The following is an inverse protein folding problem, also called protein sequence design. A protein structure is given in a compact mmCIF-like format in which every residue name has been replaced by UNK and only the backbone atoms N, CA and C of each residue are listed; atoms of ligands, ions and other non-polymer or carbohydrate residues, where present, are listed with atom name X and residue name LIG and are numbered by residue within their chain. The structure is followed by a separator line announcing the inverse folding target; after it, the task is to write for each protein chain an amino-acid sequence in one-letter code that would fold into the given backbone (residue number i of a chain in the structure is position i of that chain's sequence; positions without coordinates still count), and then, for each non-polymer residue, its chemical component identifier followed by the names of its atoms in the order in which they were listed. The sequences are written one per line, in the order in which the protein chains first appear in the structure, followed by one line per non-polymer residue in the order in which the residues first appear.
data_IF_931978014309
#
_entry.id   IF_931978014309
#
_cell.length_a   1.000
_cell.length_b   1.000
_cell.length_c   1.000
_cell.angle_alpha   90.00
_cell.angle_beta   90.00
_cell.angle_gamma   90.00
#
_symmetry.space_group_name_H-M   'P 1'
#
loop_
_entity.id
_entity.type
_entity.pdbx_description
1 polymer ?
#
# COMPACT_ATOMS: atom_id res chain seq x y z
N UNK A 1 6.77 -22.58 23.79
CA UNK A 1 5.30 -22.19 24.23
C UNK A 1 4.98 -20.80 23.13
N UNK A 2 2.98 -21.16 22.92
CA UNK A 2 2.62 -20.59 22.65
C UNK A 2 2.24 -19.04 23.47
N UNK A 3 2.63 -17.98 23.64
CA UNK A 3 2.47 -17.23 24.69
C UNK A 3 0.77 -16.38 24.00
N UNK A 4 0.19 -16.79 24.85
CA UNK A 4 -1.39 -16.20 24.88
C UNK A 4 -1.36 -14.55 24.66
N UNK A 5 -1.81 -13.90 23.79
CA UNK A 5 -1.84 -12.44 23.89
C UNK A 5 -3.49 -12.07 23.78
N UNK A 6 -3.38 -11.11 25.00
CA UNK A 6 -5.07 -10.49 24.95
C UNK A 6 -5.15 -9.02 23.65
N UNK A 7 -5.98 -9.46 23.18
CA UNK A 7 -6.53 -8.56 22.16
C UNK A 7 -7.77 -7.36 22.60
N UNK A 8 -7.69 -6.59 22.88
CA UNK A 8 -8.76 -5.49 23.05
C UNK A 8 -9.33 -5.24 22.05
N UNK A 9 -10.55 -5.57 21.60
CA UNK A 9 -11.28 -4.43 20.27
C UNK A 9 -12.38 -3.63 20.90
N UNK A 10 -12.90 -2.06 20.20
CA UNK A 10 -13.65 -1.39 20.92
C UNK A 10 -15.04 -1.69 20.13
N UNK A 11 -15.94 -1.59 20.27
CA UNK A 11 -16.91 -1.84 20.15
C UNK A 11 -18.39 -1.17 20.29
N UNK A 12 -19.52 -0.79 19.81
CA UNK A 12 -21.08 -0.95 20.83
C UNK A 12 -21.16 -1.84 21.30
N UNK A 13 -22.30 -1.29 22.20
CA UNK A 13 -22.77 -2.32 23.35
C UNK A 13 -23.84 -3.03 22.00
N UNK A 14 -24.79 -2.41 21.43
CA UNK A 14 -25.23 -3.39 20.56
C UNK A 14 -25.19 -3.99 19.41
N UNK A 15 -23.78 -4.19 18.76
CA UNK A 15 -23.01 -5.00 17.89
C UNK A 15 -22.96 -6.06 18.82
N UNK A 16 -21.59 -5.60 20.06
CA UNK A 16 -21.22 -6.67 20.93
C UNK A 16 -22.47 -7.79 21.31
N UNK A 17 -23.55 -7.71 21.85
CA UNK A 17 -24.88 -8.32 22.04
C UNK A 17 -25.44 -8.93 21.33
N UNK A 18 -25.47 -8.19 20.31
CA UNK A 18 -25.90 -9.00 18.60
C UNK A 18 -25.15 -10.12 18.32
N UNK A 19 -23.77 -9.79 18.37
CA UNK A 19 -22.77 -10.69 17.81
C UNK A 19 -22.64 -11.93 19.03
N UNK A 20 -22.66 -11.69 20.03
CA UNK A 20 -22.90 -12.82 21.06
C UNK A 20 -24.03 -13.62 20.83
N UNK A 21 -24.98 -13.34 20.87
CA UNK A 21 -26.02 -13.73 20.71
C UNK A 21 -26.48 -14.61 19.48
N UNK A 22 -25.81 -14.27 18.40
CA UNK A 22 -25.62 -15.25 16.84
C UNK A 22 -24.66 -16.66 17.09
N UNK A 23 -23.49 -16.27 17.81
CA UNK A 23 -22.60 -17.16 17.99
C UNK A 23 -22.65 -17.97 19.23
N UNK A 24 -23.46 -17.70 19.83
CA UNK A 24 -23.78 -18.42 21.24
C UNK A 24 -25.30 -19.44 20.52
N UNK A 25 -26.00 -19.02 19.94
CA UNK A 25 -26.40 -19.56 19.46
C UNK A 25 -26.20 -20.61 18.38
N UNK A 26 -24.87 -20.64 17.63
CA UNK A 26 -24.34 -21.87 16.90
C UNK A 26 -23.42 -22.42 17.26
N UNK A 27 -23.11 -22.34 19.39
CA UNK A 27 -22.55 -23.37 19.96
C UNK A 27 -21.28 -22.78 19.86
N UNK A 28 -20.77 -21.44 19.72
CA UNK A 28 -19.53 -21.08 19.67
C UNK A 28 -19.12 -19.92 20.28
N UNK A 29 -18.20 -19.63 21.56
CA UNK A 29 -18.07 -18.20 21.70
C UNK A 29 -17.17 -17.34 20.81
N UNK A 30 -17.72 -16.02 21.31
CA UNK A 30 -17.24 -14.64 20.52
C UNK A 30 -15.36 -14.86 20.29
N UNK A 31 -14.49 -15.62 21.55
CA UNK A 31 -13.14 -15.62 21.00
C UNK A 31 -13.04 -16.87 19.85
N UNK A 32 -13.41 -17.76 19.93
CA UNK A 32 -13.13 -19.04 19.29
C UNK A 32 -13.81 -18.56 17.61
N UNK A 33 -14.81 -17.77 17.15
CA UNK A 33 -15.08 -17.39 16.01
C UNK A 33 -14.11 -15.98 14.99
N UNK A 34 -13.80 -15.37 16.44
CA UNK A 34 -12.79 -14.22 16.22
C UNK A 34 -11.63 -14.65 15.89
N UNK A 35 -11.00 -16.05 16.64
CA UNK A 35 -9.70 -16.54 16.27
C UNK A 35 -9.53 -17.20 15.07
N UNK A 36 -10.55 -17.84 14.89
CA UNK A 36 -10.96 -18.48 13.53
C UNK A 36 -10.86 -17.59 12.21
N UNK A 37 -11.15 -16.54 12.01
CA UNK A 37 -11.51 -15.16 11.38
C UNK A 37 -9.78 -15.22 10.82
N UNK A 38 -9.43 -14.56 12.57
CA UNK A 38 -7.85 -14.58 11.97
C UNK A 38 -7.22 -15.19 11.77
N UNK A 39 -6.55 -17.16 11.92
CA UNK A 39 -6.67 -17.96 11.47
C UNK A 39 -7.01 -18.19 10.17
N UNK A 40 -7.90 -17.48 9.43
CA UNK A 40 -8.42 -17.78 7.84
C UNK A 40 -7.92 -16.45 6.99
N UNK A 41 -7.83 -15.40 8.00
CA UNK A 41 -6.87 -14.32 7.22
C UNK A 41 -5.48 -14.48 6.95
N UNK A 42 -5.04 -14.85 7.56
CA UNK A 42 -3.52 -15.27 8.14
C UNK A 42 -2.91 -16.07 6.95
N UNK A 43 -4.07 -17.49 6.95
CA UNK A 43 -3.46 -18.47 5.68
C UNK A 43 -3.67 -17.69 4.23
N UNK A 44 -4.72 -17.23 4.55
CA UNK A 44 -5.22 -16.41 2.98
C UNK A 44 -3.91 -15.70 2.54
N UNK A 45 -3.67 -15.03 3.50
CA UNK A 45 -2.84 -13.55 3.32
C UNK A 45 -3.33 -12.31 2.81
N UNK A 46 -4.86 -12.37 2.99
CA UNK A 46 -5.60 -11.47 2.65
C UNK A 46 -6.63 -11.59 3.12
N UNK A 47 -7.50 -9.92 3.69
CA UNK A 47 -9.04 -9.79 4.30
C UNK A 47 -9.45 -10.58 3.37
N UNK A 48 -10.87 -11.30 3.48
CA UNK A 48 -12.07 -11.22 2.77
C UNK A 48 -12.84 -10.18 2.62
N UNK A 49 -13.51 -9.76 0.91
CA UNK A 49 -14.37 -8.85 0.66
C UNK A 49 -15.55 -9.07 1.59
N UNK A 50 -16.35 -10.22 2.19
CA UNK A 50 -16.88 -9.85 3.11
C UNK A 50 -17.36 -9.86 4.18
N UNK A 51 -16.01 -9.30 4.77
CA UNK A 51 -15.80 -8.79 5.80
C UNK A 51 -15.41 -7.33 6.08
N UNK A 52 -14.96 -7.05 4.78
CA UNK A 52 -14.95 -5.25 4.90
C UNK A 52 -15.21 -4.68 3.28
N UNK A 53 -16.20 -4.84 3.08
CA UNK A 53 -17.02 -4.52 1.62
C UNK A 53 -18.02 -3.30 2.25
N UNK A 54 -17.97 -3.19 3.69
CA UNK A 54 -19.27 -2.17 4.41
C UNK A 54 -17.75 -1.46 5.30
N UNK A 55 -16.82 -1.50 5.10
CA UNK A 55 -15.34 -0.54 5.90
C UNK A 55 -15.07 0.22 5.36
N UNK A 56 -15.22 1.49 5.76
CA UNK A 56 -14.39 1.93 4.95
C UNK A 56 -12.78 2.35 5.66
N UNK A 57 -12.11 2.36 4.15
CA UNK A 57 -10.83 1.74 4.66
C UNK A 57 -10.01 3.74 5.19
N UNK A 58 -10.20 3.72 6.66
CA UNK A 58 -9.19 4.81 6.99
C UNK A 58 -7.86 4.75 6.49
N UNK A 59 -7.87 3.57 6.28
CA UNK A 59 -5.79 3.61 5.66
C UNK A 59 -5.79 2.72 4.85
N UNK A 60 -4.80 3.22 3.76
CA UNK A 60 -4.12 2.25 2.79
C UNK A 60 -3.58 1.32 3.31
N UNK A 61 -3.41 0.11 2.22
CA UNK A 61 -2.61 -0.99 2.46
C UNK A 61 -1.08 -0.87 3.06
N UNK A 62 -1.15 -1.00 3.76
CA UNK A 62 1.03 -1.13 3.70
C UNK A 62 1.58 -1.98 2.81
N UNK A 63 1.87 -1.11 1.76
CA UNK A 63 2.56 -2.45 0.19
C UNK A 63 4.09 -2.64 0.66
N UNK A 64 4.89 -3.62 0.15
CA UNK A 64 5.94 -4.43 0.18
C UNK A 64 6.16 -3.54 -1.67
N UNK A 65 7.64 -3.35 -1.32
CA UNK A 65 8.68 -2.52 -1.98
C UNK A 65 8.34 -3.88 -3.67
N UNK A 66 8.59 -5.15 -3.63
CA UNK A 66 8.07 -5.88 -4.92
C UNK A 66 6.84 -5.64 -5.45
N UNK A 67 5.75 -5.32 -4.62
CA UNK A 67 4.46 -4.92 -5.13
C UNK A 67 4.33 -3.67 -6.05
N UNK A 68 5.01 -3.16 -5.26
CA UNK A 68 5.30 -1.30 -5.74
C UNK A 68 5.81 -1.29 -7.44
N UNK A 69 6.84 -2.05 -7.22
CA UNK A 69 7.64 -2.77 -8.78
C UNK A 69 7.07 -2.99 -9.58
N UNK A 70 6.26 -4.14 -9.58
CA UNK A 70 5.50 -5.06 -10.12
C UNK A 70 4.51 -3.90 -10.73
N UNK A 71 3.37 -3.17 -10.02
CA UNK A 71 2.64 -2.18 -10.28
C UNK A 71 3.27 -1.06 -11.49
N UNK A 72 4.18 -0.64 -11.01
CA UNK A 72 5.26 0.24 -11.68
C UNK A 72 5.43 -0.54 -12.89
N UNK A 73 6.10 -1.51 -13.33
CA UNK A 73 6.34 -2.34 -14.61
C UNK A 73 5.43 -2.70 -15.32
N UNK A 74 4.01 -3.15 -14.89
CA UNK A 74 2.68 -2.85 -15.86
C UNK A 74 2.07 -1.68 -16.20
N UNK A 75 2.02 -0.76 -15.07
CA UNK A 75 1.64 0.35 -15.87
C UNK A 75 2.69 1.44 -16.63
N UNK A 76 3.75 1.16 -17.01
CA UNK A 76 4.58 1.75 -17.99
C UNK A 76 4.53 1.13 -18.89
N UNK A 77 4.81 -0.31 -18.74
CA UNK A 77 4.56 -1.20 -20.21
C UNK A 77 3.12 -1.09 -20.67
N UNK A 78 2.11 -0.40 -20.23
CA UNK A 78 0.51 -0.03 -20.90
C UNK A 78 0.93 1.10 -21.10
N UNK A 79 1.43 1.98 -20.60
CA UNK A 79 1.30 3.58 -21.63
C UNK A 79 2.21 3.30 -22.39
N UNK A 80 3.97 2.59 -22.64
CA UNK A 80 4.15 2.46 -24.08
C UNK A 80 5.12 3.88 -24.19
N UNK A 81 5.62 4.74 -22.93
CA UNK A 81 6.55 5.97 -23.09
C UNK A 81 7.62 5.80 -23.32
N UNK A 82 8.19 6.11 -24.41
CA UNK A 82 9.83 5.82 -24.81
C UNK A 82 10.82 6.76 -24.17
N UNK A 83 10.17 7.78 -23.39
CA UNK A 83 10.97 8.86 -22.62
C UNK A 83 11.35 9.04 -21.37
N UNK A 84 10.15 7.57 -20.70
CA UNK A 84 10.13 7.32 -19.16
C UNK A 84 11.82 6.20 -19.24
N UNK A 85 13.31 7.24 -18.54
CA UNK A 85 14.21 6.57 -18.13
C UNK A 85 14.67 5.88 -16.98
N UNK A 86 14.14 5.97 -15.95
CA UNK A 86 14.53 5.25 -14.57
C UNK A 86 13.40 6.03 -13.93
N UNK A 87 12.73 4.92 -12.93
CA UNK A 87 11.74 5.32 -11.77
C UNK A 87 12.97 4.93 -10.30
N UNK A 88 12.88 5.47 -9.26
CA UNK A 88 13.21 4.94 -8.24
C UNK A 88 12.55 5.29 -6.93
N UNK A 89 12.01 4.34 -6.15
CA UNK A 89 11.74 4.42 -4.89
C UNK A 89 12.18 5.73 -3.90
N UNK A 90 11.97 6.11 -2.84
CA UNK A 90 12.48 7.24 -2.03
C UNK A 90 11.27 7.37 -0.73
N UNK A 91 11.87 7.83 0.07
CA UNK A 91 10.88 8.20 1.48
C UNK A 91 11.26 7.25 2.48
N UNK A 92 9.76 7.27 2.64
CA UNK A 92 9.20 6.01 4.05
C UNK A 92 9.41 4.72 3.60
N UNK A 93 9.34 4.54 2.53
CA UNK A 93 9.06 2.97 1.79
C UNK A 93 10.65 2.44 1.54
N UNK A 94 11.09 3.58 1.29
CA UNK A 94 12.62 3.22 1.03
C UNK A 94 13.65 3.67 1.85
N UNK A 95 12.88 3.64 3.33
CA UNK A 95 13.88 4.12 4.47
C UNK A 95 13.25 2.61 5.50
N UNK A 96 11.98 1.69 4.88
CA UNK A 96 11.67 0.62 5.76
C UNK A 96 10.90 1.41 6.66
N UNK A 97 10.48 2.65 7.01
CA UNK A 97 9.75 3.14 8.01
C UNK A 97 7.96 3.64 7.39
N UNK A 98 8.16 3.55 6.60
CA UNK A 98 6.85 2.86 6.20
C UNK A 98 5.41 2.45 7.08
N UNK A 99 4.52 3.76 6.64
CA UNK A 99 3.22 2.99 7.67
C UNK A 99 2.09 3.08 6.44
N UNK A 100 0.65 2.02 7.11
CA UNK A 100 -0.53 2.11 6.40
C UNK A 100 -0.90 3.82 5.96
N UNK A 101 -0.42 4.78 6.43
CA UNK A 101 -0.92 6.32 6.21
C UNK A 101 0.18 6.79 5.31
N UNK A 102 1.42 6.04 5.10
CA UNK A 102 2.37 6.99 4.09
C UNK A 102 2.17 6.75 2.36
N UNK A 103 2.39 8.13 1.99
CA UNK A 103 2.41 8.06 0.76
C UNK A 103 3.82 7.10 -0.16
N UNK A 104 3.26 6.95 -1.49
CA UNK A 104 4.73 6.48 -2.60
C UNK A 104 5.11 7.28 -2.89
N UNK A 105 6.45 7.69 -2.67
CA UNK A 105 7.07 8.68 -3.03
C UNK A 105 7.88 7.98 -3.94
N UNK A 106 8.45 8.66 -5.43
CA UNK A 106 8.97 8.17 -7.08
C UNK A 106 9.70 9.12 -7.38
N UNK A 107 11.17 8.95 -7.48
CA UNK A 107 11.85 10.23 -8.83
C UNK A 107 11.81 9.27 -9.61
N UNK A 108 11.49 10.01 -10.53
CA UNK A 108 11.39 10.02 -12.04
C UNK A 108 12.72 10.59 -12.96
N UNK A 109 13.54 10.39 -13.38
CA UNK A 109 14.66 10.48 -14.65
C UNK A 109 13.76 10.06 -16.22
N UNK A 110 13.75 10.99 -16.41
CA UNK A 110 12.96 11.05 -18.31
C UNK A 110 13.63 12.25 -19.06
N UNK A 111 13.57 12.17 -20.27
CA UNK A 111 14.10 13.19 -21.39
C UNK A 111 13.20 14.10 -21.50
N UNK A 112 13.77 14.97 -22.43
CA UNK A 112 13.20 16.31 -22.32
C UNK A 112 11.77 16.17 -23.19
N UNK A 113 11.11 15.30 -23.91
CA UNK A 113 9.85 15.21 -24.39
C UNK A 113 8.83 14.56 -23.49
N UNK A 114 9.11 14.05 -22.44
CA UNK A 114 8.25 13.42 -21.51
C UNK A 114 7.39 14.76 -20.73
N UNK A 115 6.04 15.20 -21.05
CA UNK A 115 5.35 16.23 -20.31
C UNK A 115 4.61 16.30 -19.36
N UNK A 116 3.91 17.52 -19.53
CA UNK A 116 3.58 17.33 -17.70
C UNK A 116 2.20 16.42 -17.63
N UNK A 117 1.61 16.31 -18.53
CA UNK A 117 0.50 15.34 -19.21
C UNK A 117 1.03 14.50 -18.81
N UNK A 118 1.92 13.70 -19.22
CA UNK A 118 2.77 12.37 -18.94
C UNK A 118 2.70 11.87 -17.48
N UNK A 119 3.11 12.75 -16.75
CA UNK A 119 3.75 12.99 -15.32
C UNK A 119 2.21 12.40 -14.73
N UNK A 120 1.14 13.36 -14.93
CA UNK A 120 -0.04 13.51 -14.01
C UNK A 120 -1.13 12.09 -14.90
N UNK A 121 -0.61 11.50 -15.80
CA UNK A 121 -1.18 9.92 -16.12
C UNK A 121 -0.78 9.15 -15.50
N UNK A 122 0.60 9.07 -15.11
CA UNK A 122 1.64 8.13 -14.39
C UNK A 122 1.15 8.30 -13.15
N UNK A 123 0.98 9.07 -12.37
CA UNK A 123 0.99 9.46 -11.36
C UNK A 123 -0.70 9.06 -11.00
N UNK A 124 -1.79 9.06 -11.77
CA UNK A 124 -3.25 8.86 -11.90
C UNK A 124 -3.11 7.27 -11.98
N UNK A 125 -2.57 7.05 -12.50
CA UNK A 125 -2.43 5.41 -12.86
C UNK A 125 -2.12 4.54 -12.22
N UNK A 126 -0.68 4.97 -11.54
CA UNK A 126 -0.14 4.50 -10.17
C UNK A 126 -1.08 4.74 -9.07
N UNK A 127 -1.55 5.43 -9.02
CA UNK A 127 -2.60 5.87 -7.80
C UNK A 127 -3.94 4.80 -7.95
N UNK A 128 -3.96 4.37 -8.66
CA UNK A 128 -5.64 3.75 -8.78
C UNK A 128 -4.45 2.11 -8.88
N UNK A 129 -3.79 2.20 -8.90
CA UNK A 129 -3.16 0.29 -8.80
C UNK A 129 -2.44 0.35 -7.71
N UNK A 130 -2.26 1.11 -6.89
CA UNK A 130 -1.47 0.87 -5.57
C UNK A 130 -2.71 1.35 -3.96
N UNK A 131 -3.78 2.17 -5.13
CA UNK A 131 -4.80 2.40 -3.96
C UNK A 131 -4.32 3.52 -2.90
N UNK A 132 -3.21 3.57 -2.97
CA UNK A 132 -2.54 5.13 -2.31
C UNK A 132 -2.42 6.23 -3.52
N UNK A 133 -1.99 7.30 -2.43
CA UNK A 133 -1.79 8.19 -3.19
C UNK A 133 -0.09 8.47 -2.92
N UNK A 134 0.38 8.70 -4.79
CA UNK A 134 1.54 8.85 -5.11
C UNK A 134 1.90 10.22 -5.56
N UNK A 135 3.37 10.26 -5.25
CA UNK A 135 3.62 11.47 -5.37
C UNK A 135 5.20 11.21 -6.41
N UNK A 136 4.86 12.10 -7.42
CA UNK A 136 6.15 12.11 -8.04
C UNK A 136 7.37 13.29 -8.89
N UNK A 137 8.34 12.91 -7.81
CA UNK A 137 9.58 14.03 -8.14
C UNK A 137 10.10 14.03 -9.28
N UNK A 138 10.60 15.06 -10.30
CA UNK A 138 11.62 15.03 -11.39
C UNK A 138 12.61 15.88 -10.70
N UNK A 139 13.62 15.83 -11.36
CA UNK A 139 14.75 16.83 -11.57
C UNK A 139 14.54 17.89 -11.24
N UNK A 140 15.35 18.42 -9.76
CA UNK A 140 14.83 19.72 -9.11
C UNK A 140 16.17 19.94 -8.84
N UNK A 141 16.24 21.78 -8.72
CA UNK A 141 17.32 22.93 -8.90
C UNK A 141 18.13 22.64 -7.29
N UNK A 142 16.94 21.94 -6.58
CA UNK A 142 17.37 21.84 -4.89
C UNK A 142 18.95 20.82 -4.56
N UNK A 143 20.08 21.41 -4.36
CA UNK A 143 20.79 20.00 -4.08
C UNK A 143 20.66 18.95 -3.13
N UNK A 144 20.47 19.71 -1.95
CA UNK A 144 20.37 19.02 -0.59
C UNK A 144 18.60 17.76 -1.33
N UNK A 145 17.52 18.90 -1.63
CA UNK A 145 16.37 17.56 -2.31
C UNK A 145 17.22 16.50 -2.91
N UNK A 146 18.26 16.84 -3.71
CA UNK A 146 18.74 15.53 -5.20
C UNK A 146 19.67 14.71 -4.04
N UNK A 147 20.10 15.32 -3.18
CA UNK A 147 21.45 14.54 -2.41
C UNK A 147 20.65 13.65 -1.26
N UNK A 148 19.49 14.00 -0.63
CA UNK A 148 18.69 12.75 -0.11
C UNK A 148 18.23 11.92 -0.80
N UNK A 149 17.80 12.04 -2.38
CA UNK A 149 17.42 11.11 -2.99
C UNK A 149 18.09 10.24 -3.46
N UNK A 150 19.29 10.94 -4.02
CA UNK A 150 20.63 9.60 -4.24
C UNK A 150 21.28 8.76 -3.30
N UNK A 151 20.89 9.33 -2.12
CA UNK A 151 21.67 8.67 -1.27
C UNK A 151 20.60 7.36 -0.34
N UNK A 152 19.29 7.51 -0.64
CA UNK A 152 18.30 6.99 -0.44
C UNK A 152 17.49 6.15 -1.28
N UNK A 153 17.54 5.98 -2.47
CA UNK A 153 16.77 5.79 -3.40
C UNK A 153 16.78 4.00 -3.41
N UNK A 154 15.69 3.46 -4.17
CA UNK A 154 15.86 2.07 -4.88
C UNK A 154 15.63 2.07 -6.16
N UNK A 155 16.86 1.34 -6.74
CA UNK A 155 15.88 1.80 -8.43
C UNK A 155 14.74 0.30 -8.83
N UNK A 156 13.57 0.85 -9.23
CA UNK A 156 12.68 0.20 -9.44
C UNK A 156 12.42 -0.31 -10.63
N UNK A 157 13.45 0.66 -11.61
CA UNK A 157 12.67 0.94 -13.43
C UNK A 157 13.93 1.05 -14.01
N UNK A 158 14.06 0.76 -14.86
CA UNK A 158 15.21 1.30 -15.68
C UNK A 158 15.75 0.60 -17.01
N UNK A 159 15.39 1.67 -18.33
CA UNK A 159 15.42 1.59 -19.32
C UNK A 159 16.57 1.15 -19.90
N UNK A 160 17.02 0.76 -20.45
CA UNK A 160 18.51 0.12 -21.40
C UNK A 160 18.66 1.24 -22.56
#
# INVERSE_FOLDING_TARGET
MNKVILINLRTTTELKESFQEIVEREGFTMSEVLEAAMKDIVRRGLVPNSLVSKVERKRGPLLSIPFIKRCLEETLSEMDNPHIRKVSLFGSYAKGTATPSSDVDLYLEADSEFGLLDLAGLEIALRQRLGKKVEIATKSDDPYFMNVIKKERIPLYERE
#
